data_IF_462342331475
#
_entry.id   IF_462342331475
#
_cell.length_a   1.000
_cell.length_b   1.000
_cell.length_c   1.000
_cell.angle_alpha   90.00
_cell.angle_beta   90.00
_cell.angle_gamma   90.00
#
_symmetry.space_group_name_H-M   'P 1'
#
loop_
_entity.id
_entity.type
_entity.pdbx_description
1 polymer ?
#
# COMPACT_ATOMS: atom_id res chain seq x y z
N UNK A 1 -29.13 -30.57 -33.77
CA UNK A 1 -29.19 -29.86 -32.63
C UNK A 1 -28.38 -28.72 -32.39
N UNK A 2 -28.30 -27.69 -32.30
CA UNK A 2 -26.87 -26.62 -32.60
C UNK A 2 -26.86 -26.86 -31.45
N UNK A 3 -25.22 -26.75 -30.96
CA UNK A 3 -24.31 -26.11 -30.22
C UNK A 3 -25.07 -25.24 -29.13
N UNK A 4 -25.45 -23.79 -29.79
CA UNK A 4 -26.03 -22.63 -28.69
C UNK A 4 -27.41 -23.02 -28.95
N UNK A 5 -28.24 -23.81 -28.91
CA UNK A 5 -29.74 -24.06 -28.60
C UNK A 5 -30.10 -24.28 -27.13
N UNK A 6 -29.12 -24.53 -26.18
CA UNK A 6 -28.93 -24.51 -24.39
C UNK A 6 -29.41 -23.42 -23.75
N UNK A 7 -28.83 -22.38 -24.24
CA UNK A 7 -28.89 -21.21 -23.81
C UNK A 7 -30.39 -20.70 -23.98
N UNK A 8 -31.27 -20.93 -24.79
CA UNK A 8 -32.66 -20.74 -25.06
C UNK A 8 -33.33 -22.24 -24.48
N UNK A 9 -33.67 -22.86 -24.11
CA UNK A 9 -33.86 -24.13 -23.48
C UNK A 9 -34.11 -25.10 -24.42
N UNK A 10 -32.97 -25.08 -25.24
CA UNK A 10 -33.37 -26.44 -26.44
C UNK A 10 -33.87 -26.27 -27.45
N UNK A 11 -34.75 -24.38 -27.56
CA UNK A 11 -35.58 -24.20 -28.46
C UNK A 11 -34.96 -24.03 -30.19
N UNK A 12 -35.28 -25.15 -31.29
CA UNK A 12 -34.45 -24.66 -32.69
C UNK A 12 -35.08 -23.46 -32.94
N UNK A 13 -34.84 -22.44 -33.75
CA UNK A 13 -35.16 -21.45 -34.59
C UNK A 13 -35.19 -20.05 -33.30
N UNK A 14 -35.40 -18.57 -34.02
CA UNK A 14 -35.79 -17.49 -33.38
C UNK A 14 -36.94 -17.10 -33.54
N UNK A 15 -37.66 -16.69 -32.90
CA UNK A 15 -38.78 -15.76 -32.82
C UNK A 15 -38.23 -14.42 -32.83
N UNK A 16 -38.77 -13.20 -33.79
CA UNK A 16 -38.83 -12.01 -33.68
C UNK A 16 -39.17 -11.72 -32.15
N UNK A 17 -38.15 -10.36 -31.92
CA UNK A 17 -38.44 -9.53 -30.53
C UNK A 17 -39.76 -9.44 -30.34
N UNK A 18 -40.51 -9.67 -29.41
CA UNK A 18 -42.13 -9.43 -29.53
C UNK A 18 -42.10 -7.59 -29.02
N UNK A 19 -43.13 -6.95 -29.97
CA UNK A 19 -43.10 -5.90 -30.05
C UNK A 19 -43.73 -4.93 -28.70
N UNK A 20 -43.48 -4.20 -27.72
CA UNK A 20 -44.01 -3.70 -26.78
C UNK A 20 -45.29 -2.67 -27.37
N UNK A 21 -46.54 -2.97 -26.56
CA UNK A 21 -47.86 -1.71 -26.90
C UNK A 21 -47.29 -0.93 -26.60
N UNK A 22 -47.11 -0.30 -25.19
CA UNK A 22 -46.62 0.56 -24.74
C UNK A 22 -44.84 1.04 -24.97
N UNK A 23 -44.49 1.81 -25.81
CA UNK A 23 -42.97 2.27 -26.03
C UNK A 23 -42.61 3.30 -25.17
N UNK A 24 -43.07 4.10 -24.04
CA UNK A 24 -42.69 4.90 -23.13
C UNK A 24 -43.37 4.14 -21.66
N UNK A 25 -42.70 4.75 -20.63
CA UNK A 25 -42.98 4.66 -19.33
C UNK A 25 -44.27 5.12 -19.07
N UNK A 26 -45.39 4.72 -18.11
CA UNK A 26 -46.58 5.53 -17.63
C UNK A 26 -46.76 6.24 -16.80
N UNK A 27 -47.49 7.33 -16.53
CA UNK A 27 -47.15 7.95 -15.85
C UNK A 27 -47.76 7.36 -14.57
N UNK A 28 -48.44 6.28 -14.28
CA UNK A 28 -48.55 5.14 -12.93
C UNK A 28 -47.62 4.55 -12.66
N UNK A 29 -46.85 4.80 -13.39
CA UNK A 29 -45.48 3.79 -13.07
C UNK A 29 -45.03 4.82 -11.89
N UNK A 30 -44.99 4.80 -10.92
CA UNK A 30 -44.35 5.96 -9.64
C UNK A 30 -43.04 5.58 -9.57
N UNK A 31 -42.76 4.55 -9.63
CA UNK A 31 -40.81 3.81 -9.02
C UNK A 31 -40.10 4.24 -10.13
N UNK A 32 -40.61 3.98 -11.29
CA UNK A 32 -39.61 4.94 -12.33
C UNK A 32 -39.70 6.24 -12.76
N UNK A 33 -40.74 6.90 -11.92
CA UNK A 33 -40.76 8.10 -12.33
C UNK A 33 -39.72 8.68 -10.55
N UNK A 34 -39.79 8.36 -9.56
CA UNK A 34 -38.91 8.86 -8.50
C UNK A 34 -37.87 8.23 -8.88
N UNK A 35 -37.24 7.04 -9.61
CA UNK A 35 -35.63 6.67 -10.09
C UNK A 35 -35.44 7.58 -10.67
N UNK A 36 -35.94 8.10 -11.97
CA UNK A 36 -35.56 9.01 -13.03
C UNK A 36 -35.18 10.58 -12.08
N UNK A 37 -36.53 10.98 -11.54
CA UNK A 37 -36.19 12.15 -10.44
C UNK A 37 -34.99 12.13 -9.15
N UNK A 38 -34.73 11.43 -9.05
CA UNK A 38 -34.03 11.03 -7.55
C UNK A 38 -32.23 12.03 -8.42
N UNK A 39 -31.78 12.26 -7.33
CA UNK A 39 -30.27 13.08 -7.39
C UNK A 39 -29.64 11.83 -8.19
N UNK A 40 -28.95 12.12 -9.58
CA UNK A 40 -28.01 11.13 -10.06
C UNK A 40 -26.51 11.13 -9.25
N UNK A 41 -25.97 10.15 -8.62
CA UNK A 41 -24.79 9.73 -8.13
C UNK A 41 -23.61 11.13 -9.18
N UNK A 42 -22.64 10.98 -8.00
CA UNK A 42 -21.44 11.64 -8.54
C UNK A 42 -20.28 10.76 -8.11
N UNK A 43 -19.26 11.09 -9.14
CA UNK A 43 -17.81 10.20 -8.36
C UNK A 43 -17.64 9.13 -9.19
N UNK A 44 -16.89 7.75 -8.81
CA UNK A 44 -16.32 6.89 -10.22
C UNK A 44 -17.72 6.21 -10.71
N UNK A 45 -19.23 5.75 -9.96
CA UNK A 45 -20.33 5.37 -10.48
C UNK A 45 -21.40 5.96 -10.58
N UNK A 46 -20.47 7.69 -10.87
CA UNK A 46 -21.28 8.94 -11.20
C UNK A 46 -21.76 9.10 -12.54
N UNK A 47 -23.25 9.46 -13.06
CA UNK A 47 -23.67 10.04 -14.47
C UNK A 47 -23.80 10.92 -14.65
N UNK A 48 -22.89 11.99 -15.69
CA UNK A 48 -23.13 12.90 -16.17
C UNK A 48 -21.56 13.89 -16.04
N UNK A 49 -21.77 14.92 -16.11
CA UNK A 49 -20.75 16.16 -15.50
C UNK A 49 -20.83 16.46 -14.46
N UNK A 50 -19.45 16.52 -13.84
CA UNK A 50 -19.22 17.01 -12.34
C UNK A 50 -19.73 18.16 -12.51
N UNK A 51 -20.30 19.31 -11.19
CA UNK A 51 -20.63 20.41 -11.07
C UNK A 51 -19.71 21.59 -11.76
N UNK A 52 -18.65 21.35 -11.64
CA UNK A 52 -17.53 22.56 -12.01
C UNK A 52 -16.89 22.15 -13.13
N UNK A 53 -17.05 20.73 -14.35
CA UNK A 53 -16.57 20.88 -15.30
C UNK A 53 -17.39 21.57 -16.40
N UNK A 54 -17.06 21.59 -17.34
CA UNK A 54 -17.46 22.55 -18.76
C UNK A 54 -18.05 21.49 -19.53
N UNK A 55 -19.11 21.27 -20.02
CA UNK A 55 -19.41 20.41 -21.57
C UNK A 55 -18.75 20.48 -22.70
N UNK A 56 -18.81 20.11 -23.60
CA UNK A 56 -18.56 20.13 -24.87
C UNK A 56 -18.97 21.37 -25.67
N UNK A 57 -19.07 22.42 -26.16
CA UNK A 57 -19.66 23.76 -27.09
C UNK A 57 -20.21 22.70 -28.22
N UNK A 58 -21.81 23.19 -28.13
CA UNK A 58 -22.63 22.30 -28.99
C UNK A 58 -23.46 21.02 -28.73
N UNK A 59 -22.93 20.26 -27.35
CA UNK A 59 -23.70 19.82 -26.65
C UNK A 59 -24.71 19.80 -25.94
N UNK A 60 -25.31 18.67 -25.23
CA UNK A 60 -26.33 19.23 -24.12
C UNK A 60 -25.95 18.44 -22.96
N UNK A 61 -25.25 19.09 -22.13
CA UNK A 61 -25.04 19.00 -20.41
C UNK A 61 -25.86 17.65 -19.80
N UNK A 62 -27.45 18.32 -19.95
CA UNK A 62 -27.88 16.63 -18.87
C UNK A 62 -28.62 16.21 -20.44
N UNK A 63 -28.62 14.20 -19.82
CA UNK A 63 -29.64 13.22 -20.66
C UNK A 63 -31.29 14.42 -21.38
N UNK A 64 -31.52 14.13 -22.29
CA UNK A 64 -32.88 13.96 -22.41
C UNK A 64 -33.44 13.67 -21.67
N UNK A 65 -34.76 14.47 -21.51
CA UNK A 65 -35.58 13.90 -20.16
C UNK A 65 -36.82 12.59 -20.93
N UNK A 66 -37.08 11.92 -20.00
CA UNK A 66 -38.25 10.59 -20.54
C UNK A 66 -39.27 11.16 -20.47
N UNK A 67 -40.09 11.17 -21.36
CA UNK A 67 -41.45 11.33 -21.68
C UNK A 67 -42.28 9.96 -21.45
N UNK A 68 -42.78 10.41 -19.71
CA UNK A 68 -44.04 9.35 -19.37
C UNK A 68 -45.08 9.97 -20.26
N UNK A 69 -46.08 8.61 -20.56
CA UNK A 69 -47.40 8.80 -21.20
C UNK A 69 -48.12 8.56 -20.14
N UNK A 70 -49.42 8.94 -20.49
CA UNK A 70 -50.77 9.62 -20.11
C UNK A 70 -51.64 8.51 -20.67
N UNK A 71 -51.99 7.51 -20.08
CA UNK A 71 -52.59 6.75 -21.33
C UNK A 71 -54.07 7.29 -21.53
N UNK A 72 -54.47 7.93 -20.87
CA UNK A 72 -56.14 8.47 -21.31
C UNK A 72 -55.98 9.63 -22.22
N UNK A 73 -55.31 10.18 -22.02
CA UNK A 73 -54.91 11.12 -23.14
C UNK A 73 -54.30 10.64 -24.63
N UNK A 74 -53.46 9.83 -24.24
CA UNK A 74 -53.16 8.78 -25.35
C UNK A 74 -54.35 7.95 -26.28
N UNK A 75 -54.77 7.26 -25.30
CA UNK A 75 -56.16 6.92 -26.05
C UNK A 75 -57.39 8.26 -26.47
N UNK A 76 -57.33 9.47 -25.98
CA UNK A 76 -58.09 10.27 -27.05
C UNK A 76 -57.45 10.82 -27.70
N UNK A 77 -56.09 11.09 -28.27
CA UNK A 77 -55.65 11.52 -29.67
C UNK A 77 -55.45 10.48 -30.34
N UNK A 78 -55.04 9.27 -30.14
CA UNK A 78 -55.54 7.87 -31.20
C UNK A 78 -56.63 7.19 -31.35
N UNK A 79 -57.17 6.86 -30.26
CA UNK A 79 -58.44 6.38 -30.35
C UNK A 79 -59.74 7.77 -30.65
N UNK A 80 -59.37 8.96 -31.12
CA UNK A 80 -60.81 10.17 -30.91
C UNK A 80 -61.76 9.34 -31.60
N UNK A 81 -63.15 9.67 -31.07
CA UNK A 81 -64.54 9.57 -31.18
C UNK A 81 -65.10 10.36 -32.15
N UNK A 82 -65.66 10.31 -33.79
CA UNK A 82 -66.31 10.67 -34.57
C UNK A 82 -66.66 12.05 -34.02
N UNK A 83 -66.31 13.40 -34.46
CA UNK A 83 -66.88 14.68 -34.10
C UNK A 83 -68.51 14.72 -34.26
N UNK A 84 -68.70 14.29 -35.74
CA UNK A 84 -69.92 14.25 -35.87
C UNK A 84 -70.89 12.49 -36.31
N UNK A 85 -71.44 12.06 -35.93
CA UNK A 85 -72.24 10.71 -35.71
C UNK A 85 -72.89 10.78 -36.96
N UNK A 86 -71.94 10.70 -38.34
CA UNK A 86 -72.71 10.88 -39.53
C UNK A 86 -74.01 9.22 -39.05
N UNK A 87 -74.93 9.06 -39.92
CA UNK A 87 -75.61 7.73 -39.98
C UNK A 87 -75.72 7.07 -41.22
N UNK A 88 -74.75 6.13 -41.54
CA UNK A 88 -74.29 6.05 -42.75
C UNK A 88 -75.34 5.70 -43.28
N UNK A 89 -75.36 5.65 -44.79
CA UNK A 89 -76.43 5.58 -45.42
C UNK A 89 -76.44 4.43 -47.06
N UNK A 90 -75.13 3.69 -46.40
CA UNK A 90 -75.30 2.78 -47.35
C UNK A 90 -74.19 1.57 -46.60
N UNK A 91 -74.89 0.48 -46.70
CA UNK A 91 -73.69 -0.88 -45.92
C UNK A 91 -72.67 -0.96 -46.21
N UNK A 92 -72.07 -0.46 -47.36
CA UNK A 92 -70.48 -0.22 -47.05
C UNK A 92 -70.05 0.72 -45.87
N UNK A 93 -70.65 1.87 -45.61
CA UNK A 93 -70.73 2.87 -45.08
C UNK A 93 -70.33 2.29 -43.19
N UNK A 94 -71.58 1.91 -43.15
CA UNK A 94 -72.06 0.94 -42.09
C UNK A 94 -71.10 -0.10 -41.52
N UNK A 95 -70.20 -1.28 -42.83
CA UNK A 95 -69.83 -1.93 -42.20
C UNK A 95 -67.72 -1.16 -41.96
N UNK A 96 -67.55 -0.25 -42.82
CA UNK A 96 -66.32 1.08 -42.43
C UNK A 96 -66.82 1.59 -40.91
N UNK A 97 -67.61 1.81 -40.55
CA UNK A 97 -67.96 2.67 -39.12
C UNK A 97 -67.75 1.32 -38.28
N UNK A 98 -68.29 0.30 -38.73
CA UNK A 98 -68.33 -1.23 -37.43
C UNK A 98 -66.70 -1.30 -37.15
N UNK A 99 -65.84 -1.72 -38.18
CA UNK A 99 -64.57 -1.40 -38.21
C UNK A 99 -63.75 -0.38 -37.94
N UNK A 100 -63.84 0.46 -37.90
CA UNK A 100 -63.71 1.67 -37.16
C UNK A 100 -63.79 1.85 -35.44
N UNK A 101 -65.08 1.48 -34.54
CA UNK A 101 -65.17 1.63 -33.67
C UNK A 101 -64.65 -0.04 -33.37
N UNK A 102 -64.40 -1.12 -33.75
CA UNK A 102 -63.85 -2.04 -33.39
C UNK A 102 -62.60 -2.12 -32.72
N UNK A 103 -61.84 -1.57 -33.92
CA UNK A 103 -60.09 -0.99 -33.68
C UNK A 103 -60.54 0.08 -32.78
N UNK A 104 -61.10 1.00 -32.46
CA UNK A 104 -61.08 1.76 -31.35
C UNK A 104 -61.29 1.27 -30.47
N UNK A 105 -62.14 0.36 -29.94
CA UNK A 105 -62.20 -0.53 -28.93
C UNK A 105 -61.26 -1.43 -28.71
N UNK A 106 -60.84 -2.10 -29.54
CA UNK A 106 -59.42 -3.15 -29.41
C UNK A 106 -58.32 -1.98 -28.96
N UNK A 107 -58.08 -1.07 -29.35
CA UNK A 107 -57.12 -0.45 -29.25
C UNK A 107 -56.99 0.27 -28.11
N UNK A 108 -57.76 0.91 -27.78
CA UNK A 108 -58.13 1.29 -26.39
C UNK A 108 -58.06 0.54 -25.10
N UNK A 109 -58.78 -0.82 -25.18
CA UNK A 109 -58.51 -1.88 -24.41
C UNK A 109 -56.77 -2.37 -24.17
N UNK A 110 -56.12 -2.64 -25.31
CA UNK A 110 -55.07 -3.13 -25.46
C UNK A 110 -53.93 -2.11 -24.79
N UNK A 111 -54.02 -0.95 -24.55
CA UNK A 111 -53.42 -0.08 -23.75
C UNK A 111 -54.09 0.30 -22.23
N UNK A 112 -54.44 0.39 -21.78
CA UNK A 112 -55.68 -0.01 -20.84
C UNK A 112 -54.87 -1.30 -20.11
N UNK A 113 -55.07 -2.47 -20.61
CA UNK A 113 -54.97 -3.60 -20.14
C UNK A 113 -52.86 -4.01 -20.04
N UNK A 114 -52.73 -3.05 -21.35
CA UNK A 114 -50.61 -3.07 -21.07
C UNK A 114 -50.69 -2.08 -19.79
N UNK A 115 -50.97 -1.35 -19.57
CA UNK A 115 -50.93 -0.34 -18.32
C UNK A 115 -51.49 -0.78 -17.12
N UNK A 116 -51.83 -2.07 -16.92
CA UNK A 116 -52.56 -2.82 -15.90
C UNK A 116 -51.31 -4.16 -15.89
N UNK A 117 -51.28 -4.80 -16.82
CA UNK A 117 -50.28 -5.72 -16.40
C UNK A 117 -48.72 -5.34 -16.14
N UNK A 118 -48.27 -4.07 -16.58
CA UNK A 118 -46.92 -3.57 -16.67
C UNK A 118 -47.21 -2.81 -14.71
N UNK A 119 -48.28 -2.50 -14.35
CA UNK A 119 -48.28 -2.33 -12.76
C UNK A 119 -48.65 -3.76 -11.65
N UNK A 120 -48.87 -4.94 -12.30
CA UNK A 120 -48.80 -6.00 -12.00
C UNK A 120 -47.62 -6.80 -11.67
N UNK A 121 -46.82 -6.07 -12.73
CA UNK A 121 -45.58 -6.91 -12.99
C UNK A 121 -44.47 -6.16 -12.01
N UNK A 122 -44.65 -4.74 -11.81
CA UNK A 122 -43.67 -4.76 -10.93
C UNK A 122 -44.27 -4.80 -9.27
N UNK A 123 -45.87 -4.89 -8.66
CA UNK A 123 -45.81 -5.23 -7.76
C UNK A 123 -45.42 -7.00 -7.64
N UNK A 124 -45.84 -7.59 -8.20
CA UNK A 124 -45.01 -8.87 -8.50
C UNK A 124 -43.80 -9.23 -8.31
N UNK A 125 -42.72 -8.41 -9.04
CA UNK A 125 -41.24 -8.50 -8.60
C UNK A 125 -40.83 -8.20 -7.57
N UNK A 126 -41.68 -6.72 -6.24
CA UNK A 126 -41.48 -6.21 -5.34
C UNK A 126 -42.07 -7.17 -4.39
N UNK A 127 -43.07 -8.33 -4.48
CA UNK A 127 -43.21 -9.45 -3.55
C UNK A 127 -42.33 -10.35 -3.80
N UNK A 128 -41.51 -10.87 -4.76
CA UNK A 128 -40.84 -12.12 -5.16
C UNK A 128 -39.08 -11.04 -4.24
N UNK A 129 -39.08 -9.72 -4.43
CA UNK A 129 -37.68 -9.12 -3.98
C UNK A 129 -37.63 -9.52 -2.46
N UNK A 130 -38.75 -9.01 -1.62
CA UNK A 130 -39.53 -9.18 -0.47
C UNK A 130 -39.03 -10.61 -0.08
N UNK A 131 -39.81 -11.54 -0.72
CA UNK A 131 -39.97 -13.15 -0.49
C UNK A 131 -38.50 -13.62 -0.27
N UNK A 132 -37.40 -13.37 -1.18
CA UNK A 132 -35.93 -13.69 -1.52
C UNK A 132 -35.34 -13.16 -0.21
N UNK A 133 -35.20 -11.63 0.22
CA UNK A 133 -34.57 -11.04 1.33
C UNK A 133 -34.62 -11.66 2.50
N UNK A 134 -36.33 -12.02 2.98
CA UNK A 134 -36.64 -12.88 4.01
C UNK A 134 -36.36 -14.43 4.04
N UNK A 135 -36.05 -14.84 2.85
CA UNK A 135 -35.73 -16.18 2.93
C UNK A 135 -33.90 -15.94 3.16
N UNK A 136 -33.25 -15.21 2.49
CA UNK A 136 -31.97 -14.93 2.60
C UNK A 136 -31.66 -14.65 4.18
N UNK A 137 -32.61 -13.39 4.98
CA UNK A 137 -32.29 -13.51 6.41
C UNK A 137 -32.42 -14.83 6.98
N UNK A 138 -33.59 -15.65 6.72
CA UNK A 138 -33.73 -16.95 7.49
C UNK A 138 -32.79 -17.81 7.36
N UNK A 139 -31.93 -18.05 6.29
CA UNK A 139 -30.76 -18.67 5.95
C UNK A 139 -29.52 -18.03 6.46
N UNK A 140 -29.84 -16.52 7.06
CA UNK A 140 -28.80 -16.53 8.32
C UNK A 140 -28.90 -16.60 8.75
N UNK A 141 -30.03 -16.33 9.65
CA UNK A 141 -30.45 -16.64 11.25
C UNK A 141 -30.37 -18.36 11.18
N UNK A 142 -30.86 -19.15 10.45
CA UNK A 142 -30.58 -20.43 10.53
C UNK A 142 -29.11 -20.93 10.72
N UNK A 143 -28.18 -20.05 9.55
CA UNK A 143 -26.59 -20.55 9.86
C UNK A 143 -26.07 -20.04 11.46
N UNK A 144 -27.01 -18.64 11.55
CA UNK A 144 -26.11 -17.83 13.42
C UNK A 144 -26.70 -18.58 14.43
N UNK A 145 -27.38 -19.63 14.37
CA UNK A 145 -27.57 -20.29 15.64
C UNK A 145 -27.06 -21.24 15.76
N UNK A 146 -26.55 -21.48 17.25
CA UNK A 146 -25.03 -22.03 18.00
C UNK A 146 -25.72 -23.18 17.80
N UNK A 147 -24.90 -24.45 16.61
CA UNK A 147 -25.20 -25.84 16.81
C UNK A 147 -24.56 -26.64 17.80
N UNK A 148 -25.08 -27.97 18.45
CA UNK A 148 -24.62 -28.49 19.32
C UNK A 148 -23.12 -28.98 18.47
N UNK A 149 -22.89 -29.59 17.61
CA UNK A 149 -22.02 -30.12 16.88
C UNK A 149 -20.82 -28.59 16.73
N UNK A 150 -20.97 -27.46 16.57
CA UNK A 150 -19.75 -26.06 16.76
C UNK A 150 -18.83 -26.32 17.82
N UNK A 151 -18.85 -26.99 19.19
CA UNK A 151 -17.85 -27.71 20.24
C UNK A 151 -17.27 -28.80 19.44
N UNK A 152 -17.61 -29.40 18.30
CA UNK A 152 -16.44 -30.36 17.38
C UNK A 152 -15.71 -29.71 16.66
N UNK A 153 -16.00 -28.57 16.03
CA UNK A 153 -14.70 -27.49 15.40
C UNK A 153 -13.87 -27.04 16.65
N UNK A 154 -12.74 -26.94 16.31
CA UNK A 154 -11.43 -26.57 16.80
C UNK A 154 -11.33 -24.76 16.81
N UNK A 155 -11.69 -24.44 17.45
CA UNK A 155 -11.87 -22.87 17.65
C UNK A 155 -10.80 -22.02 17.96
N UNK A 156 -10.34 -21.26 17.35
CA UNK A 156 -9.15 -20.39 17.70
C UNK A 156 -9.50 -19.09 18.03
N UNK A 157 -10.52 -18.60 18.58
CA UNK A 157 -11.46 -17.28 18.77
C UNK A 157 -10.16 -16.33 19.44
N UNK A 158 -9.50 -16.52 20.54
CA UNK A 158 -8.67 -15.66 21.09
C UNK A 158 -7.42 -15.11 20.06
N UNK A 159 -6.57 -16.18 19.13
CA UNK A 159 -6.19 -15.74 18.02
C UNK A 159 -6.43 -14.77 17.15
N UNK A 160 -7.94 -15.22 16.78
CA UNK A 160 -8.87 -14.21 15.40
C UNK A 160 -9.21 -12.73 15.82
N UNK A 161 -9.10 -12.83 17.23
CA UNK A 161 -9.73 -11.70 18.20
C UNK A 161 -8.54 -10.89 18.52
N UNK A 162 -7.39 -11.11 18.70
CA UNK A 162 -6.03 -10.18 18.54
C UNK A 162 -5.92 -9.69 17.16
N UNK A 163 -5.52 -8.31 17.37
CA UNK A 163 -4.99 -7.35 15.98
C UNK A 163 -4.06 -8.06 15.22
N UNK A 164 -3.72 -8.10 14.13
CA UNK A 164 -2.86 -8.91 13.05
C UNK A 164 -1.63 -7.98 13.12
N UNK A 165 -1.25 -6.61 13.70
CA UNK A 165 -0.70 -5.76 13.79
C UNK A 165 -0.70 -4.78 15.08
N UNK A 166 0.42 -4.97 16.30
CA UNK A 166 0.48 -3.92 17.48
C UNK A 166 0.55 -2.87 16.67
N UNK A 167 0.24 -1.67 16.78
CA UNK A 167 0.75 0.20 16.14
C UNK A 167 1.49 0.10 17.02
N UNK A 168 2.95 0.74 16.91
CA UNK A 168 3.79 0.75 18.17
C UNK A 168 3.27 2.18 18.97
N UNK A 169 3.04 2.24 20.25
CA UNK A 169 3.27 4.02 21.00
C UNK A 169 4.36 4.86 20.15
N UNK A 170 3.96 6.07 20.48
CA UNK A 170 4.80 7.14 20.61
C UNK A 170 5.66 7.11 20.54
N UNK A 171 5.75 6.79 22.05
CA UNK A 171 7.59 6.76 23.46
C UNK A 171 8.20 5.28 22.34
N UNK A 172 7.62 4.34 21.96
CA UNK A 172 8.50 3.05 21.23
C UNK A 172 8.98 3.54 20.28
N UNK A 173 8.18 4.41 19.20
CA UNK A 173 8.58 5.10 18.03
C UNK A 173 9.88 6.20 18.01
N UNK A 174 10.19 7.03 19.54
CA UNK A 174 10.80 7.38 19.93
C UNK A 174 12.41 6.98 20.45
N UNK A 175 12.27 6.06 21.25
CA UNK A 175 13.02 4.85 21.60
C UNK A 175 14.10 4.34 20.16
N UNK A 176 12.82 4.09 19.63
CA UNK A 176 13.57 3.11 17.84
C UNK A 176 14.57 4.22 17.46
N UNK A 177 13.74 5.26 17.03
CA UNK A 177 14.55 6.97 16.63
C UNK A 177 16.07 6.93 17.35
N UNK A 178 15.76 6.59 18.41
CA UNK A 178 17.18 7.39 19.30
C UNK A 178 17.95 5.62 19.19
N UNK A 179 17.66 4.77 19.20
CA UNK A 179 18.48 3.37 18.76
C UNK A 179 18.99 3.46 17.60
N UNK A 180 18.82 4.05 16.52
CA UNK A 180 18.82 4.42 15.49
C UNK A 180 19.92 5.31 14.52
N UNK A 181 19.87 6.46 15.52
CA UNK A 181 20.56 7.24 15.92
C UNK A 181 21.74 7.44 16.17
N UNK A 182 21.93 6.35 17.41
CA UNK A 182 23.25 6.21 18.12
C UNK A 182 24.09 4.95 17.33
N UNK A 183 23.42 4.07 16.35
CA UNK A 183 24.08 2.95 15.70
C UNK A 183 24.72 3.73 14.31
N UNK A 184 23.89 4.76 14.21
CA UNK A 184 24.29 5.45 12.58
C UNK A 184 26.04 6.27 13.16
N UNK A 185 25.90 6.94 14.25
CA UNK A 185 26.20 7.99 14.46
C UNK A 185 27.67 6.87 15.37
N UNK A 186 27.59 5.97 15.96
CA UNK A 186 28.73 5.01 16.25
C UNK A 186 29.76 4.69 15.15
N UNK A 187 28.75 3.92 14.41
CA UNK A 187 29.47 3.61 12.99
C UNK A 187 30.20 5.01 12.22
N UNK A 188 29.54 5.63 12.16
CA UNK A 188 30.46 6.99 11.22
C UNK A 188 31.61 7.40 12.68
N UNK A 189 31.63 7.27 13.60
CA UNK A 189 32.65 7.76 14.95
C UNK A 189 34.01 5.82 14.27
N UNK A 190 33.47 5.15 14.90
CA UNK A 190 34.24 3.92 14.30
C UNK A 190 34.88 4.01 12.71
N UNK A 191 34.28 4.68 11.92
CA UNK A 191 35.08 4.72 10.19
C UNK A 191 35.91 6.20 10.74
N UNK A 192 35.57 7.22 11.34
CA UNK A 192 36.63 8.61 11.73
C UNK A 192 37.99 8.24 12.23
N UNK A 193 37.77 7.03 13.69
CA UNK A 193 38.64 6.63 14.12
C UNK A 193 39.97 6.03 13.12
N UNK A 194 39.31 4.48 12.31
CA UNK A 194 40.10 4.22 11.54
C UNK A 194 40.47 4.98 9.84
N UNK A 195 40.27 6.62 9.86
CA UNK A 195 40.77 6.90 9.21
C UNK A 195 42.08 7.87 9.85
N UNK A 196 41.73 8.13 10.89
CA UNK A 196 42.82 8.70 12.04
C UNK A 196 43.74 8.09 12.16
N UNK A 197 43.76 6.55 12.98
CA UNK A 197 44.45 5.39 12.34
C UNK A 197 45.61 5.37 10.88
N UNK A 198 44.77 5.32 10.19
CA UNK A 198 45.46 5.51 8.93
C UNK A 198 45.96 6.82 8.46
N UNK A 199 45.81 7.99 8.99
CA UNK A 199 46.45 8.87 8.61
C UNK A 199 48.02 8.95 9.25
N UNK A 200 47.64 8.21 11.00
CA UNK A 200 48.60 8.41 11.87
C UNK A 200 49.87 7.22 11.57
N UNK A 201 49.36 6.06 11.06
CA UNK A 201 50.08 5.25 10.09
C UNK A 201 51.30 6.01 8.80
N UNK A 202 49.84 6.29 8.00
CA UNK A 202 50.81 7.54 7.06
C UNK A 202 52.10 8.78 7.81
N UNK A 203 50.97 9.29 8.94
CA UNK A 203 52.55 10.10 9.24
C UNK A 203 53.90 9.82 9.89
N UNK A 204 53.82 8.59 10.29
CA UNK A 204 55.23 7.59 10.68
C UNK A 204 55.72 7.10 9.95
N UNK A 205 55.47 6.80 8.49
CA UNK A 205 55.67 6.84 7.19
C UNK A 205 56.54 7.71 6.24
N UNK A 206 55.92 8.93 6.76
CA UNK A 206 56.41 9.87 6.15
C UNK A 206 57.52 10.63 5.85
N UNK A 207 58.40 10.06 7.16
CA UNK A 207 59.31 10.20 7.19
C UNK A 207 60.54 9.42 6.04
N UNK A 208 60.07 8.25 5.59
CA UNK A 208 60.51 7.58 3.89
C UNK A 208 59.79 8.27 2.56
N UNK A 209 59.29 9.32 2.63
CA UNK A 209 58.60 9.65 1.85
C UNK A 209 59.72 10.50 1.19
N UNK A 210 59.96 10.51 -0.32
CA UNK A 210 60.67 11.47 -0.88
C UNK A 210 60.01 12.47 -1.48
N UNK A 211 60.40 14.20 -0.97
CA UNK A 211 59.60 15.05 -1.33
C UNK A 211 60.44 15.60 -1.78
N UNK A 212 61.57 15.79 -1.37
CA UNK A 212 62.67 17.05 -2.35
C UNK A 212 63.52 16.43 -3.23
N UNK A 213 64.37 16.88 -4.27
CA UNK A 213 64.91 16.48 -5.23
C UNK A 213 66.55 15.80 -4.58
N UNK A 214 66.48 16.80 -2.94
CA UNK A 214 67.95 15.87 -2.22
C UNK A 214 67.47 14.63 -1.94
N UNK A 215 66.63 14.85 -1.23
CA UNK A 215 65.81 13.35 -0.80
C UNK A 215 65.66 12.02 -1.69
N UNK A 216 65.58 12.65 -2.99
CA UNK A 216 65.72 11.91 -4.01
C UNK A 216 67.34 10.87 -4.55
N UNK A 217 68.13 11.85 -5.00
CA UNK A 217 69.44 11.84 -4.77
C UNK A 217 69.88 10.54 -3.85
N UNK A 218 69.51 11.39 -2.35
CA UNK A 218 69.82 10.38 -1.37
C UNK A 218 69.54 9.00 -1.56
N UNK A 219 68.36 8.53 -1.12
CA UNK A 219 68.04 7.90 -1.77
C UNK A 219 67.97 6.78 -2.69
N UNK A 220 68.29 7.32 -4.79
CA UNK A 220 69.04 6.47 -4.69
C UNK A 220 70.55 6.36 -4.95
N UNK A 221 71.36 6.75 -4.16
CA UNK A 221 72.64 6.30 -3.49
C UNK A 221 72.90 5.41 -2.90
N UNK A 222 71.63 5.21 -1.43
CA UNK A 222 71.34 4.16 -0.65
C UNK A 222 70.78 3.04 -1.29
N UNK A 223 69.51 3.20 -2.57
CA UNK A 223 69.26 2.01 -2.83
C UNK A 223 70.50 1.44 -3.81
N UNK A 224 70.97 2.42 -4.78
CA UNK A 224 71.98 1.27 -5.33
C UNK A 224 73.52 1.19 -5.21
N UNK A 225 73.96 2.01 -3.58
CA UNK A 225 74.66 1.72 -2.92
C UNK A 225 75.09 0.28 -2.51
N UNK A 226 73.58 -0.32 -2.05
CA UNK A 226 73.36 -1.78 -1.31
C UNK A 226 72.89 -2.42 -2.61
N UNK A 227 74.66 -3.47 -2.74
CA UNK A 227 74.33 -4.30 -3.89
C UNK A 227 73.57 -5.94 -3.23
N UNK A 228 71.93 -4.91 -2.99
CA UNK A 228 71.14 -5.54 -2.61
C UNK A 228 70.00 -5.96 -3.43
N UNK A 229 70.50 -6.84 -4.73
CA UNK A 229 69.70 -6.66 -5.67
C UNK A 229 68.19 -7.53 -5.72
N UNK A 230 68.88 -8.87 -4.63
CA UNK A 230 68.32 -9.80 -4.08
C UNK A 230 66.93 -9.46 -2.54
N UNK A 231 67.69 -8.38 -2.19
CA UNK A 231 66.73 -7.98 -0.50
C UNK A 231 65.59 -7.33 -1.33
N UNK A 232 65.79 -6.52 -2.81
CA UNK A 232 64.47 -5.73 -3.83
C UNK A 232 63.74 -6.63 -4.22
N UNK A 233 64.05 -7.85 -4.21
CA UNK A 233 63.15 -9.47 -4.78
C UNK A 233 62.19 -9.46 -3.53
N UNK A 234 62.58 -9.70 -2.29
CA UNK A 234 62.10 -10.32 -1.09
C UNK A 234 61.10 -8.95 -1.01
N UNK A 235 61.39 -7.72 -0.42
CA UNK A 235 60.50 -6.94 -0.37
C UNK A 235 59.31 -6.38 -1.39
N UNK A 236 59.83 -6.70 -2.60
CA UNK A 236 58.80 -6.72 -4.22
C UNK A 236 57.53 -7.89 -4.15
N UNK A 237 58.36 -9.04 -3.74
CA UNK A 237 57.59 -10.63 -3.59
C UNK A 237 56.62 -10.47 -2.24
N UNK A 238 55.72 -9.08 -2.07
CA UNK A 238 54.85 -9.47 -1.23
C UNK A 238 53.56 -10.36 -1.36
N UNK A 239 53.71 -11.59 -2.05
CA UNK A 239 52.92 -12.95 -2.26
C UNK A 239 52.41 -13.47 -1.79
N UNK A 240 53.60 -14.56 -0.68
CA UNK A 240 52.98 -15.85 0.11
C UNK A 240 53.87 -16.29 1.18
N UNK A 241 54.15 -15.14 2.06
CA UNK A 241 55.38 -15.81 2.75
C UNK A 241 55.06 -14.75 4.50
N UNK A 242 54.27 -15.41 5.22
CA UNK A 242 54.15 -15.29 6.49
C UNK A 242 53.01 -14.44 7.35
N UNK A 243 51.72 -15.10 7.31
CA UNK A 243 50.50 -14.62 7.73
C UNK A 243 50.79 -14.54 9.11
N UNK A 244 51.58 -15.87 9.79
CA UNK A 244 51.86 -15.58 11.52
C UNK A 244 52.25 -14.24 12.16
N UNK A 245 53.60 -14.07 11.46
CA UNK A 245 53.87 -12.75 12.21
C UNK A 245 53.32 -11.24 11.90
N UNK A 246 52.47 -11.14 11.01
CA UNK A 246 51.56 -10.04 10.80
C UNK A 246 50.67 -10.01 11.76
N UNK A 247 49.73 -11.46 11.86
CA UNK A 247 48.84 -11.43 12.95
C UNK A 247 49.40 -11.51 14.64
N UNK A 248 50.94 -11.53 15.06
CA UNK A 248 51.43 -11.21 15.97
C UNK A 248 51.38 -9.78 16.21
N UNK A 249 51.90 -8.54 15.58
CA UNK A 249 52.19 -7.44 15.28
C UNK A 249 50.58 -6.91 15.45
N UNK A 250 49.47 -7.32 14.76
CA UNK A 250 48.57 -6.64 14.76
C UNK A 250 47.74 -6.81 16.30
N UNK A 251 48.20 -8.51 16.73
CA UNK A 251 47.36 -8.55 17.90
C UNK A 251 48.09 -7.67 19.23
N UNK A 252 49.46 -7.24 18.88
CA UNK A 252 50.03 -6.53 19.80
C UNK A 252 49.67 -5.28 19.55
N UNK A 253 49.53 -4.72 18.29
CA UNK A 253 49.20 -3.13 18.54
C UNK A 253 47.96 -3.01 18.94
N UNK A 254 47.09 -4.11 18.52
CA UNK A 254 45.27 -3.85 19.24
C UNK A 254 45.56 -4.45 20.53
N UNK A 255 46.68 -5.08 21.35
CA UNK A 255 46.40 -4.92 22.52
C UNK A 255 47.22 -3.68 23.80
N UNK A 256 48.04 -3.04 23.20
CA UNK A 256 49.03 -2.12 23.50
C UNK A 256 48.62 -0.58 23.55
N UNK A 257 47.40 -0.51 21.91
CA UNK A 257 47.23 0.07 21.07
C UNK A 257 48.06 1.03 20.64
N UNK A 258 49.56 0.82 20.04
CA UNK A 258 50.36 0.95 18.93
C UNK A 258 50.02 0.57 17.51
N UNK A 259 51.20 1.26 16.92
CA UNK A 259 51.29 0.75 15.26
C UNK A 259 52.40 0.64 15.06
N UNK A 260 52.35 -1.09 13.93
CA UNK A 260 53.49 -0.91 13.23
C UNK A 260 54.21 -2.16 13.78
N UNK A 261 53.59 -2.27 14.85
CA UNK A 261 54.34 -4.02 15.86
C UNK A 261 54.42 -3.35 17.04
N UNK A 262 54.30 -1.87 17.45
CA UNK A 262 55.27 -1.81 18.90
C UNK A 262 56.32 -0.47 18.82
N UNK A 263 56.95 -0.02 17.45
CA UNK A 263 57.34 0.85 17.18
C UNK A 263 57.17 2.23 17.49
N UNK A 264 55.44 2.73 16.99
CA UNK A 264 55.40 3.77 17.47
C UNK A 264 53.61 3.82 17.67
N UNK A 265 53.50 4.86 18.73
CA UNK A 265 52.03 5.27 19.36
C UNK A 265 51.02 5.59 18.83
N UNK A 266 50.21 4.52 18.87
CA UNK A 266 48.69 4.59 18.46
C UNK A 266 47.65 5.85 19.06
N UNK A 267 46.30 5.51 18.02
CA UNK A 267 45.55 6.45 18.35
C UNK A 267 45.18 6.83 19.73
N UNK A 268 44.78 5.43 20.27
CA UNK A 268 44.07 5.24 22.07
C UNK A 268 45.08 6.02 22.85
N UNK A 269 46.24 5.36 22.96
CA UNK A 269 46.79 6.07 23.87
C UNK A 269 47.01 8.03 23.63
N UNK A 270 47.12 8.46 22.38
CA UNK A 270 46.92 9.74 22.00
C UNK A 270 45.93 10.16 22.61
N UNK A 271 44.49 9.72 22.38
CA UNK A 271 43.27 10.25 22.88
C UNK A 271 43.43 10.67 24.26
N UNK A 272 43.74 8.82 24.97
CA UNK A 272 44.02 8.96 26.60
C UNK A 272 44.56 10.37 27.11
N UNK A 273 45.63 10.59 26.35
CA UNK A 273 46.85 11.58 26.60
C UNK A 273 45.85 12.97 26.54
N UNK A 274 45.27 13.05 25.73
CA UNK A 274 44.43 14.28 25.03
C UNK A 274 43.44 15.03 26.15
N UNK A 275 42.51 13.75 26.14
CA UNK A 275 41.43 13.64 27.38
C UNK A 275 42.22 13.86 29.05
N UNK A 276 43.61 13.77 28.98
CA UNK A 276 43.87 14.11 30.60
C UNK A 276 43.46 12.89 31.14
N UNK A 277 42.75 11.68 31.11
CA UNK A 277 42.05 10.41 32.07
C UNK A 277 43.17 9.96 32.75
N UNK A 278 44.21 9.80 32.19
CA UNK A 278 45.53 9.17 32.34
C UNK A 278 46.20 9.63 33.46
N UNK A 279 45.97 11.28 33.53
CA UNK A 279 46.86 11.95 34.06
C UNK A 279 46.05 11.78 35.52
N UNK A 280 44.58 12.05 35.54
CA UNK A 280 43.69 12.07 36.49
C UNK A 280 43.42 10.60 36.99
N UNK A 281 43.71 9.26 36.81
CA UNK A 281 43.85 8.15 37.09
C UNK A 281 45.15 7.64 37.26
N UNK A 282 46.40 7.95 37.22
CA UNK A 282 47.45 8.44 38.06
C UNK A 282 47.93 8.60 39.30
N UNK A 283 46.90 9.84 39.43
CA UNK A 283 47.03 10.61 40.27
C UNK A 283 46.29 10.16 41.88
N UNK A 284 44.89 9.37 41.21
CA UNK A 284 44.44 8.68 42.14
C UNK A 284 44.71 7.06 42.15
N UNK A 285 46.00 6.67 41.23
CA UNK A 285 46.73 5.16 41.70
C UNK A 285 47.51 6.06 43.09
N UNK A 286 48.70 7.10 42.83
CA UNK A 286 49.06 7.69 43.62
C UNK A 286 48.64 7.86 45.06
N UNK A 287 47.68 8.32 45.31
CA UNK A 287 47.24 9.06 46.64
C UNK A 287 46.27 7.55 46.86
N UNK A 288 45.71 6.40 46.31
CA UNK A 288 45.72 5.44 46.83
C UNK A 288 47.10 4.41 47.53
N UNK A 289 48.06 4.82 46.78
CA UNK A 289 49.01 3.46 46.94
C UNK A 289 50.28 4.69 48.36
N UNK A 290 50.26 5.61 48.28
CA UNK A 290 50.30 6.76 49.13
C UNK A 290 49.61 6.14 50.44
N UNK A 291 47.89 5.77 50.48
CA UNK A 291 47.61 5.43 51.45
C UNK A 291 47.46 4.09 52.14
N UNK A 292 47.78 3.43 51.31
CA UNK A 292 48.14 2.01 51.26
C UNK A 292 49.36 1.88 52.46
N UNK A 293 50.34 2.85 51.95
CA UNK A 293 51.85 2.44 52.29
C UNK A 293 51.46 3.68 54.07
N UNK A 294 51.08 4.41 53.88
CA UNK A 294 50.61 5.03 55.10
C UNK A 294 49.69 3.99 56.61
N UNK A 295 48.44 3.42 55.52
CA UNK A 295 48.18 2.13 56.74
C UNK A 295 49.43 1.36 56.77
N UNK A 296 49.95 0.79 56.01
CA UNK A 296 51.07 -0.12 56.37
C UNK A 296 52.24 0.10 57.22
N UNK A 297 52.71 1.81 57.47
CA UNK A 297 53.45 2.13 58.58
C UNK A 297 52.78 2.47 59.55
N UNK A 298 51.85 2.71 59.97
CA UNK A 298 50.48 2.55 61.23
C UNK A 298 50.67 1.49 61.83
N UNK A 299 50.07 0.18 60.90
CA UNK A 299 50.23 -1.01 61.49
C UNK A 299 51.62 -1.69 62.11
N UNK A 300 52.93 -0.93 61.43
CA UNK A 300 54.53 -1.47 61.68
C UNK A 300 54.42 -0.40 63.12
N UNK A 301 54.09 0.58 63.15
CA UNK A 301 54.62 1.62 64.24
C UNK A 301 53.29 1.04 65.42
N UNK A 302 52.69 0.07 64.97
CA UNK A 302 51.32 -0.72 66.35
C UNK A 302 51.81 -1.73 66.80
N UNK A 303 52.65 -2.48 66.10
CA UNK A 303 53.36 -3.70 66.52
C UNK A 303 55.07 -3.39 67.45
N UNK A 304 55.12 -2.82 67.71
CA UNK A 304 56.63 -2.60 68.72
C UNK A 304 56.30 -1.62 69.96
#
# INVERSE_FOLDING_TARGET
MGKGAAKYGFKSGILPTARSILKNPTVKQKSLIDKVGAPKSKGVDGVGYADNIAHPKGSHRFSPEVKFVNVDELIAKTVANPRKVNVANTPQQEAKQQKAELRRKYLAEAFRNEEQRLLEQEEHLKRRQEKLEKERESEIAALSEPRSSDLTVPTLQSMLDMPLMRQRAPEEIEILKLKRKHNREMLRLRAQERKLDDLLKLYYVTDEFIVSEKDFLKRIDEVFASESSEALRTKLSVGASRPKTKNEKNIGDALFGSVGGGDHVGLPVIEEFLSGEMKTFADDIEAKSKALLDQKKRDLESIL
#
